data_IF_539017500463
#
_entry.id   IF_539017500463
#
_cell.length_a   1.000
_cell.length_b   1.000
_cell.length_c   1.000
_cell.angle_alpha   90.00
_cell.angle_beta   90.00
_cell.angle_gamma   90.00
#
_symmetry.space_group_name_H-M   'P 1'
#
loop_
_entity.id
_entity.type
_entity.pdbx_description
1 polymer ?
#
# COMPACT_ATOMS: atom_id res chain seq x y z
N UNK A 1 14.91 -0.70 -0.14
CA UNK A 1 14.77 -1.49 -1.60
C UNK A 1 13.44 -0.54 -1.74
N UNK A 2 12.88 -0.04 -3.15
CA UNK A 2 11.90 0.37 -3.63
C UNK A 2 10.77 0.11 -4.59
N UNK A 3 9.07 -0.37 -3.92
CA UNK A 3 8.11 -0.18 -5.11
C UNK A 3 8.27 0.87 -5.86
N UNK A 4 7.68 0.82 -7.08
CA UNK A 4 7.11 1.34 -7.80
C UNK A 4 6.24 1.64 -8.89
N UNK A 5 5.28 1.39 -8.92
CA UNK A 5 4.62 0.68 -10.21
C UNK A 5 4.46 1.92 -10.91
N UNK A 6 4.65 1.67 -12.34
CA UNK A 6 4.16 2.40 -13.31
C UNK A 6 3.45 1.56 -14.16
N UNK A 7 2.22 1.81 -14.32
CA UNK A 7 1.18 1.20 -14.96
C UNK A 7 0.61 2.24 -16.06
N UNK A 8 1.76 2.59 -17.61
CA UNK A 8 1.60 2.57 -18.25
C UNK A 8 3.17 2.04 -18.96
N UNK A 9 1.93 1.30 -20.59
CA UNK A 9 3.44 0.80 -21.32
C UNK A 9 3.32 -0.24 -21.65
N UNK A 10 1.82 -0.47 -22.66
CA UNK A 10 1.91 -1.67 -24.04
C UNK A 10 0.49 -1.95 -23.96
N UNK A 11 0.44 -1.31 -25.10
CA UNK A 11 -0.83 -1.37 -26.35
C UNK A 11 -0.58 -2.78 -27.53
N UNK A 12 -1.29 -3.39 -26.93
CA UNK A 12 -1.91 -4.69 -27.57
C UNK A 12 -2.99 -5.24 -27.22
N UNK A 13 -3.91 -4.81 -28.65
CA UNK A 13 -5.22 -5.21 -29.42
C UNK A 13 -5.35 -6.38 -29.36
N UNK A 14 -5.69 -7.17 -28.18
CA UNK A 14 -6.55 -8.79 -28.86
C UNK A 14 -7.83 -8.35 -27.76
N UNK A 15 -9.28 -8.64 -28.90
CA UNK A 15 -10.60 -8.41 -28.45
C UNK A 15 -10.65 -8.67 -26.69
N UNK A 16 -11.44 -7.74 -26.54
CA UNK A 16 -11.96 -7.85 -24.72
C UNK A 16 -12.69 -8.45 -24.56
N UNK A 17 -13.08 -9.67 -23.88
CA UNK A 17 -14.16 -10.23 -23.25
C UNK A 17 -15.31 -8.68 -22.96
N UNK A 18 -16.61 -9.16 -22.61
CA UNK A 18 -17.72 -8.35 -22.06
C UNK A 18 -16.95 -8.06 -20.49
N UNK A 19 -17.20 -8.59 -19.31
CA UNK A 19 -16.26 -9.10 -18.46
C UNK A 19 -15.09 -7.52 -18.06
N UNK A 20 -14.16 -7.42 -19.48
CA UNK A 20 -13.02 -6.11 -18.79
C UNK A 20 -13.64 -4.79 -19.41
N UNK A 21 -14.87 -4.59 -19.89
CA UNK A 21 -15.01 -3.47 -20.46
C UNK A 21 -15.92 -2.78 -19.05
N UNK A 22 -17.05 -3.81 -18.19
CA UNK A 22 -17.23 -3.99 -16.71
C UNK A 22 -16.69 -3.25 -16.23
N UNK A 23 -15.37 -4.43 -15.56
CA UNK A 23 -14.11 -4.72 -14.39
C UNK A 23 -13.72 -2.65 -14.84
N UNK A 24 -12.94 -2.19 -16.13
CA UNK A 24 -12.78 -1.40 -16.79
C UNK A 24 -13.73 -0.34 -16.41
N UNK A 25 -14.78 -0.46 -16.76
CA UNK A 25 -15.70 0.98 -16.30
C UNK A 25 -15.70 1.24 -14.42
N UNK A 26 -15.53 0.18 -13.77
CA UNK A 26 -15.62 0.23 -12.24
C UNK A 26 -14.77 0.46 -11.67
N UNK A 27 -13.45 0.15 -12.23
CA UNK A 27 -11.89 1.13 -12.04
C UNK A 27 -11.96 2.22 -12.06
N UNK A 28 -12.75 2.84 -13.42
CA UNK A 28 -13.01 4.25 -13.48
C UNK A 28 -13.67 4.89 -12.47
N UNK A 29 -14.85 4.16 -12.19
CA UNK A 29 -15.51 4.69 -10.57
C UNK A 29 -15.16 3.99 -9.61
N UNK A 30 -14.71 3.74 -9.32
CA UNK A 30 -13.36 3.53 -8.04
C UNK A 30 -12.73 4.38 -8.12
N UNK A 31 -11.82 4.97 -8.91
CA UNK A 31 -10.58 6.46 -9.32
C UNK A 31 -11.54 7.23 -9.25
N UNK A 32 -12.47 7.56 -9.78
CA UNK A 32 -13.52 8.85 -9.50
C UNK A 32 -14.20 8.76 -8.20
N UNK A 33 -14.57 7.64 -7.46
CA UNK A 33 -15.03 7.74 -6.17
C UNK A 33 -14.69 7.73 -4.97
N UNK A 34 -12.89 7.25 -5.12
CA UNK A 34 -12.17 7.21 -4.15
C UNK A 34 -11.21 8.95 -4.70
N UNK A 35 -11.82 9.50 -5.76
CA UNK A 35 -11.14 11.18 -5.44
C UNK A 35 -11.64 11.31 -4.03
N UNK A 36 -10.98 11.43 -3.24
CA UNK A 36 -11.09 12.21 -2.24
C UNK A 36 -11.62 13.42 -1.98
N UNK A 37 -12.99 13.68 -1.39
CA UNK A 37 -13.86 14.96 -1.41
C UNK A 37 -13.26 15.92 -1.70
N UNK A 38 -13.43 17.12 -2.78
CA UNK A 38 -12.86 18.33 -2.91
C UNK A 38 -13.02 19.31 -1.69
N UNK A 39 -13.56 18.97 -0.94
CA UNK A 39 -14.13 19.98 0.03
C UNK A 39 -12.73 19.39 1.03
N UNK A 40 -11.89 20.45 1.07
CA UNK A 40 -11.15 20.33 2.06
C UNK A 40 -12.01 20.57 3.70
N UNK A 41 -11.18 19.26 4.15
CA UNK A 41 -11.33 19.26 5.98
C UNK A 41 -10.66 20.19 6.35
N UNK A 42 -10.89 20.69 6.86
CA UNK A 42 -11.12 21.81 8.36
C UNK A 42 -9.09 22.26 8.27
N UNK A 43 -9.06 23.76 7.85
CA UNK A 43 -7.70 24.24 8.15
C UNK A 43 -8.57 25.22 8.96
N UNK A 44 -7.22 25.84 9.90
CA UNK A 44 -7.98 27.07 11.33
C UNK A 44 -7.98 28.45 9.93
N UNK A 45 -9.37 28.54 10.76
CA UNK A 45 -9.55 29.94 9.68
C UNK A 45 -9.09 31.17 9.17
N UNK A 46 -7.63 31.21 10.50
CA UNK A 46 -6.79 31.97 10.64
C UNK A 46 -5.82 32.16 9.25
N UNK A 47 -5.54 31.27 8.52
CA UNK A 47 -4.76 31.75 7.32
C UNK A 47 -5.29 31.99 6.03
N UNK A 48 -4.99 32.38 4.97
CA UNK A 48 -5.59 33.01 3.85
C UNK A 48 -5.34 32.01 2.70
N UNK A 49 -6.62 31.25 2.76
CA UNK A 49 -6.77 30.02 1.82
C UNK A 49 -5.94 30.28 0.82
N UNK A 50 -5.92 31.22 0.15
CA UNK A 50 -5.11 31.09 -1.25
C UNK A 50 -3.60 30.76 -1.29
N UNK A 51 -3.48 30.95 -0.63
CA UNK A 51 -1.52 30.74 -0.25
C UNK A 51 -1.29 29.45 -0.30
N UNK A 52 -1.78 28.74 0.89
CA UNK A 52 -1.37 27.29 1.10
C UNK A 52 -1.88 26.63 0.24
N UNK A 53 -2.60 26.60 -0.72
CA UNK A 53 -4.15 25.59 -1.85
C UNK A 53 -2.95 25.97 -2.94
N UNK A 54 -2.33 26.84 -3.04
CA UNK A 54 -1.74 27.22 -4.65
C UNK A 54 -0.38 26.31 -4.69
N UNK A 55 -0.05 25.61 -3.69
CA UNK A 55 1.53 25.13 -3.55
C UNK A 55 1.02 23.55 -3.26
N UNK A 56 0.14 23.28 -2.60
CA UNK A 56 -0.74 22.20 -2.81
C UNK A 56 -0.86 20.99 -3.92
N UNK A 57 0.34 19.92 -4.07
CA UNK A 57 -0.06 19.05 -5.21
C UNK A 57 -1.14 17.72 -4.37
N UNK A 58 -0.91 17.21 -3.07
CA UNK A 58 -1.59 16.66 -2.72
C UNK A 58 -2.33 17.37 -1.69
N UNK A 59 -3.64 16.00 -1.85
CA UNK A 59 -4.43 16.11 -0.80
C UNK A 59 -3.80 15.87 0.77
N UNK A 60 -4.04 16.94 1.20
CA UNK A 60 -3.80 17.13 2.65
C UNK A 60 -4.63 16.98 3.67
N UNK A 61 -5.15 16.77 5.12
CA UNK A 61 -5.84 16.22 6.25
C UNK A 61 -4.98 16.07 7.14
N UNK A 62 -5.47 17.54 7.87
CA UNK A 62 -4.73 17.19 9.34
C UNK A 62 -5.72 16.98 10.39
N UNK A 63 -5.30 16.05 11.33
CA UNK A 63 -5.94 16.15 12.42
C UNK A 63 -5.33 16.99 13.66
N UNK A 64 -6.19 16.57 14.42
CA UNK A 64 -6.05 17.20 16.30
C UNK A 64 -5.32 16.24 16.76
N UNK A 65 -5.06 15.44 16.51
CA UNK A 65 -4.55 14.23 17.44
C UNK A 65 -4.29 12.89 16.69
N UNK A 66 -3.20 11.70 16.84
CA UNK A 66 -2.57 10.69 16.30
C UNK A 66 -3.99 9.87 15.90
N UNK A 67 -5.38 9.68 16.85
CA UNK A 67 -6.52 8.97 17.10
C UNK A 67 -7.02 9.19 15.70
N UNK A 68 -7.46 10.21 16.04
CA UNK A 68 -8.71 10.77 14.49
C UNK A 68 -7.81 10.07 13.04
N UNK A 69 -7.00 10.57 13.10
CA UNK A 69 -6.02 10.61 11.68
C UNK A 69 -5.85 8.77 11.46
N UNK A 70 -5.98 7.92 12.75
CA UNK A 70 -5.65 6.59 12.23
C UNK A 70 -6.98 6.09 11.79
N UNK A 71 -8.12 6.47 12.66
CA UNK A 71 -9.66 6.14 12.47
C UNK A 71 -10.14 6.75 10.97
N UNK A 72 -9.93 7.39 10.22
CA UNK A 72 -9.81 8.12 9.33
C UNK A 72 -8.88 6.77 8.00
N UNK A 73 -7.48 7.01 8.71
CA UNK A 73 -7.22 6.09 7.34
C UNK A 73 -7.74 4.66 7.76
N UNK A 74 -7.73 3.73 8.47
CA UNK A 74 -7.85 2.86 8.70
C UNK A 74 -9.62 2.47 8.45
N UNK A 75 -10.37 3.42 8.75
CA UNK A 75 -11.78 3.31 8.01
C UNK A 75 -12.04 3.29 6.36
N UNK A 76 -11.17 4.11 5.74
CA UNK A 76 -10.97 3.98 3.96
C UNK A 76 -10.56 2.65 3.31
N UNK A 77 -9.13 2.47 4.58
CA UNK A 77 -8.58 0.86 4.23
C UNK A 77 -9.87 -0.26 4.06
N UNK A 78 -10.51 -0.45 5.44
CA UNK A 78 -11.30 -1.35 5.61
C UNK A 78 -12.86 -1.31 4.61
N UNK A 79 -13.08 -0.01 4.46
CA UNK A 79 -13.62 0.81 2.94
C UNK A 79 -13.08 0.10 1.62
N UNK A 80 -12.07 0.26 1.26
CA UNK A 80 -11.42 -0.14 0.06
C UNK A 80 -11.13 -1.33 -0.19
N UNK A 81 -11.07 -2.66 0.79
CA UNK A 81 -10.73 -3.91 1.07
C UNK A 81 -12.44 -4.73 0.76
N UNK A 82 -13.45 -3.91 1.36
CA UNK A 82 -14.56 -4.36 1.18
C UNK A 82 -15.00 -4.29 -0.20
N UNK A 83 -15.06 -3.41 -0.67
CA UNK A 83 -15.83 -2.71 -1.77
C UNK A 83 -14.68 -3.88 -2.84
N UNK A 84 -13.34 -3.67 -2.60
CA UNK A 84 -12.62 -4.50 -3.68
C UNK A 84 -13.49 -6.08 -3.68
N UNK A 85 -13.44 -6.55 -2.27
CA UNK A 85 -14.45 -8.11 -2.25
C UNK A 85 -15.43 -8.24 -2.70
N UNK A 86 -16.37 -7.11 -2.61
CA UNK A 86 -18.18 -7.02 -3.29
C UNK A 86 -17.96 -6.97 -5.32
N UNK A 87 -16.71 -6.55 -5.19
CA UNK A 87 -16.88 -6.29 -6.47
C UNK A 87 -16.02 -7.49 -7.42
N UNK A 88 -15.13 -8.47 -7.03
CA UNK A 88 -14.39 -9.56 -7.48
C UNK A 88 -14.70 -10.64 -6.56
N UNK A 89 -15.61 -11.03 -5.35
CA UNK A 89 -15.57 -12.26 -5.13
C UNK A 89 -17.13 -12.29 -5.42
N UNK A 90 -18.04 -11.47 -5.94
CA UNK A 90 -19.45 -11.72 -6.04
C UNK A 90 -20.10 -12.51 -7.05
N UNK A 91 -19.06 -13.06 -8.23
CA UNK A 91 -19.36 -13.63 -9.25
C UNK A 91 -18.59 -15.23 -8.64
N UNK A 92 -19.41 -16.75 -8.90
CA UNK A 92 -19.20 -18.29 -8.59
C UNK A 92 -18.17 -18.48 -9.61
N UNK A 93 -17.47 -17.67 -10.10
CA UNK A 93 -16.16 -17.67 -10.94
C UNK A 93 -14.77 -17.70 -10.02
N UNK A 94 -14.81 -18.31 -9.12
CA UNK A 94 -14.08 -18.54 -7.56
C UNK A 94 -12.09 -18.41 -8.14
N UNK A 95 -11.81 -19.00 -9.21
CA UNK A 95 -10.34 -19.74 -10.04
C UNK A 95 -9.73 -18.38 -10.37
N UNK A 96 -10.10 -17.04 -10.58
CA UNK A 96 -8.87 -15.96 -10.86
C UNK A 96 -9.02 -14.97 -9.66
N UNK A 97 -9.99 -14.92 -9.06
CA UNK A 97 -10.29 -13.11 -7.94
C UNK A 97 -8.18 -13.51 -7.54
N UNK A 98 -7.54 -12.42 -8.24
CA UNK A 98 -6.76 -11.74 -7.46
C UNK A 98 -7.23 -10.74 -5.77
N UNK A 99 -6.03 -11.20 -4.95
CA UNK A 99 -6.36 -10.09 -4.19
C UNK A 99 -6.20 -8.54 -4.13
N UNK A 100 -6.69 -8.17 -3.38
CA UNK A 100 -6.17 -6.60 -3.10
C UNK A 100 -5.21 -6.83 -2.33
N UNK A 101 -3.81 -5.98 -3.35
CA UNK A 101 -2.74 -5.32 -2.59
C UNK A 101 -2.63 -4.58 -1.97
N UNK A 102 -1.77 -4.72 -0.82
CA UNK A 102 -2.05 -3.40 0.64
C UNK A 102 -0.37 -3.53 0.50
N UNK A 103 0.37 -2.31 0.03
CA UNK A 103 1.90 -2.20 0.40
C UNK A 103 1.69 -1.10 1.84
N UNK A 104 2.78 -2.10 2.29
CA UNK A 104 3.17 -1.77 3.69
C UNK A 104 4.25 -1.21 3.97
N UNK A 105 4.76 -0.43 5.12
CA UNK A 105 5.68 0.37 5.40
C UNK A 105 5.94 -0.01 6.88
N UNK A 106 7.16 -0.08 7.67
CA UNK A 106 7.66 0.00 8.93
C UNK A 106 7.90 1.51 9.87
N UNK A 107 7.77 1.26 10.65
CA UNK A 107 8.00 2.58 11.24
C UNK A 107 7.48 2.87 12.08
N UNK A 108 7.43 4.22 13.65
CA UNK A 108 6.56 4.33 14.04
C UNK A 108 4.70 4.72 14.05
N UNK A 109 5.28 5.62 12.92
CA UNK A 109 4.09 6.11 12.22
C UNK A 109 2.58 5.79 12.03
N UNK A 110 3.07 4.29 11.17
CA UNK A 110 1.95 3.02 10.75
C UNK A 110 1.67 2.23 12.14
N UNK A 111 2.14 2.24 13.33
CA UNK A 111 2.09 1.12 14.36
C UNK A 111 0.44 1.77 15.12
N UNK A 112 0.13 3.10 14.94
CA UNK A 112 -1.64 3.40 15.22
C UNK A 112 -2.36 2.46 14.35
N UNK A 113 -1.89 2.48 13.62
CA UNK A 113 -2.81 2.84 12.03
C UNK A 113 -2.97 0.61 12.28
N UNK A 114 -1.86 0.09 12.35
CA UNK A 114 -1.71 -1.31 12.45
C UNK A 114 -2.77 -1.89 13.57
N UNK A 115 -2.03 -1.25 14.95
CA UNK A 115 -2.91 -1.26 15.84
C UNK A 115 -4.97 -1.68 15.93
N UNK A 116 -5.29 -0.90 15.48
CA UNK A 116 -6.68 -0.34 14.84
C UNK A 116 -7.12 -1.26 13.61
N UNK A 117 -6.24 -1.88 12.32
CA UNK A 117 -6.52 -2.53 11.63
C UNK A 117 -7.06 -4.09 12.31
N UNK A 118 -5.65 -4.19 12.83
CA UNK A 118 -5.97 -5.69 13.92
C UNK A 118 -7.21 -5.38 15.24
N UNK A 119 -7.62 -4.59 16.00
CA UNK A 119 -8.77 -4.61 16.29
C UNK A 119 -9.47 -4.50 15.71
N UNK A 120 -10.41 -4.12 14.72
CA UNK A 120 -11.19 -4.21 13.46
C UNK A 120 -11.09 -5.89 12.81
N UNK A 121 -10.12 -6.19 12.83
CA UNK A 121 -9.97 -7.56 12.58
C UNK A 121 -10.79 -8.37 13.64
N UNK A 122 -10.31 -8.27 14.43
CA UNK A 122 -10.67 -8.81 15.80
C UNK A 122 -12.40 -9.20 16.03
N UNK A 123 -12.96 -7.67 15.75
CA UNK A 123 -14.14 -7.15 15.77
C UNK A 123 -14.79 -7.80 14.93
N UNK A 124 -14.41 -8.52 13.73
CA UNK A 124 -15.40 -9.07 12.91
C UNK A 124 -15.63 -8.02 11.46
N UNK A 125 -15.29 -7.17 11.68
CA UNK A 125 -15.17 -5.63 10.39
C UNK A 125 -14.61 -5.83 9.59
N UNK A 126 -13.05 -6.95 9.20
CA UNK A 126 -12.20 -7.19 8.21
C UNK A 126 -12.16 -7.98 7.99
N UNK A 127 -11.94 -9.30 7.09
CA UNK A 127 -10.87 -10.08 6.87
C UNK A 127 -9.79 -10.11 6.01
N UNK A 128 -8.24 -10.31 6.21
CA UNK A 128 -7.61 -9.92 5.16
C UNK A 128 -6.97 -11.32 4.72
N UNK A 129 -8.41 -12.48 4.45
CA UNK A 129 -8.10 -13.77 3.23
C UNK A 129 -7.70 -13.03 2.38
N UNK A 130 -8.26 -12.45 1.62
CA UNK A 130 -8.43 -12.05 0.02
C UNK A 130 -7.37 -10.39 0.46
N UNK A 131 -6.39 -10.68 0.68
CA UNK A 131 -5.48 -9.57 0.94
C UNK A 131 -4.29 -9.94 0.32
N UNK A 132 -3.29 -9.32 -0.79
CA UNK A 132 -2.01 -9.59 -0.59
C UNK A 132 -0.99 -8.28 -0.37
N UNK A 133 0.42 -8.61 0.54
CA UNK A 133 1.18 -7.40 1.29
C UNK A 133 2.63 -7.72 0.57
N UNK A 134 2.86 -6.12 0.43
CA UNK A 134 4.50 -6.18 -0.57
C UNK A 134 4.72 -5.16 0.42
N UNK A 135 5.80 -5.60 1.11
CA UNK A 135 6.53 -4.11 1.99
C UNK A 135 7.52 -3.18 1.22
N UNK A 136 8.03 -1.89 1.11
CA UNK A 136 8.25 -1.22 1.07
C UNK A 136 9.79 -1.45 1.10
N UNK A 137 10.41 -2.04 1.95
CA UNK A 137 11.80 -2.50 2.08
C UNK A 137 11.98 -3.16 3.19
N UNK A 138 13.16 -3.66 3.31
CA UNK A 138 14.08 -4.79 3.91
C UNK A 138 15.52 -4.04 4.28
N UNK A 139 15.89 -4.25 5.29
CA UNK A 139 17.67 -3.72 5.81
C UNK A 139 17.89 -5.13 5.13
N UNK A 140 19.64 -4.78 4.85
CA UNK A 140 20.63 -5.93 4.00
C UNK A 140 21.91 -5.72 4.20
N UNK A 141 22.78 -7.10 4.62
CA UNK A 141 22.03 -8.34 4.88
C UNK A 141 21.08 -8.30 6.48
N UNK A 142 20.39 -8.74 6.75
CA UNK A 142 19.92 -8.99 7.56
C UNK A 142 18.77 -10.68 7.66
N UNK A 143 18.51 -11.29 8.70
CA UNK A 143 17.65 -12.18 8.67
C UNK A 143 16.10 -12.10 9.32
N UNK A 144 15.17 -12.76 8.76
CA UNK A 144 13.89 -12.03 9.45
C UNK A 144 13.66 -12.46 10.42
N UNK A 145 14.60 -13.40 11.37
CA UNK A 145 14.27 -13.53 12.29
C UNK A 145 14.84 -12.22 13.44
N UNK A 146 15.50 -11.32 13.06
CA UNK A 146 16.61 -10.03 13.28
C UNK A 146 15.53 -9.26 14.04
N UNK A 147 15.54 -8.97 15.42
CA UNK A 147 14.39 -7.93 15.49
C UNK A 147 14.34 -6.24 14.25
N UNK A 148 15.58 -6.20 14.32
CA UNK A 148 15.77 -4.80 13.25
C UNK A 148 15.20 -5.29 11.95
N UNK A 149 15.01 -6.36 11.45
CA UNK A 149 14.71 -7.01 10.44
C UNK A 149 12.69 -6.38 10.18
N UNK A 150 12.77 -6.15 9.24
CA UNK A 150 11.46 -5.16 8.58
C UNK A 150 10.27 -6.28 8.58
N UNK A 151 10.39 -7.37 7.83
CA UNK A 151 10.04 -8.80 8.11
C UNK A 151 9.53 -8.96 9.53
N UNK A 152 10.79 -9.51 10.41
CA UNK A 152 10.14 -9.61 11.73
C UNK A 152 9.08 -8.45 12.33
N UNK A 153 9.55 -7.56 12.12
CA UNK A 153 8.62 -5.77 12.87
C UNK A 153 6.98 -6.29 11.94
N UNK A 154 6.62 -6.13 10.81
CA UNK A 154 5.47 -6.53 10.23
C UNK A 154 4.71 -7.68 10.50
N UNK A 155 5.25 -8.81 11.12
CA UNK A 155 4.90 -9.93 11.39
C UNK A 155 4.37 -9.25 12.84
N UNK A 156 5.37 -9.31 13.69
CA UNK A 156 4.85 -8.96 15.15
C UNK A 156 4.03 -7.67 15.32
N UNK A 157 3.95 -7.12 14.53
CA UNK A 157 2.88 -5.55 14.84
C UNK A 157 1.65 -5.70 14.07
N UNK A 158 1.59 -6.61 12.84
CA UNK A 158 0.57 -6.78 12.15
C UNK A 158 -0.25 -8.44 12.01
N UNK A 159 0.81 -9.17 10.89
CA UNK A 159 0.36 -9.81 10.25
C UNK A 159 -0.18 -11.18 11.24
N UNK A 160 0.88 -11.61 12.33
CA UNK A 160 0.59 -12.57 13.19
C UNK A 160 -0.92 -12.60 13.72
N UNK A 161 -1.77 -11.31 13.78
CA UNK A 161 -2.68 -11.28 14.90
C UNK A 161 -4.15 -11.09 13.51
N UNK A 162 -4.14 -11.08 11.92
CA UNK A 162 -5.16 -11.30 11.14
C UNK A 162 -4.66 -12.56 10.29
N UNK A 163 -6.12 -12.59 9.67
CA UNK A 163 -6.01 -13.66 9.01
C UNK A 163 -5.93 -13.92 7.81
N UNK A 164 -4.17 -13.08 7.41
CA UNK A 164 -3.63 -13.16 6.12
C UNK A 164 -3.28 -14.68 5.71
N UNK A 165 -3.20 -14.87 4.18
CA UNK A 165 -2.74 -16.31 3.88
C UNK A 165 -1.08 -16.04 3.89
N UNK A 166 -0.24 -16.80 3.98
CA UNK A 166 1.40 -17.12 4.41
C UNK A 166 1.43 -16.76 2.49
N UNK A 167 1.02 -17.25 1.39
CA UNK A 167 1.32 -17.03 0.18
C UNK A 167 1.00 -15.49 -0.34
N UNK A 168 0.09 -14.91 0.34
CA UNK A 168 -0.20 -13.29 0.16
C UNK A 168 0.82 -12.94 0.78
N UNK A 169 2.06 -13.09 1.72
CA UNK A 169 2.99 -11.90 2.53
C UNK A 169 4.34 -12.41 1.36
N UNK A 170 4.42 -10.81 1.04
CA UNK A 170 5.67 -10.92 0.06
C UNK A 170 6.52 -9.58 0.91
N UNK A 171 7.54 -9.93 1.15
CA UNK A 171 8.86 -8.99 2.43
C UNK A 171 10.09 -9.28 1.62
N UNK A 172 10.69 -8.30 1.12
CA UNK A 172 11.78 -8.70 0.21
C UNK A 172 12.87 -9.44 1.32
N UNK A 173 13.64 -10.20 0.84
CA UNK A 173 14.73 -11.38 1.76
C UNK A 173 16.27 -10.62 1.91
N UNK A 174 16.30 -10.26 3.24
CA UNK A 174 17.65 -9.82 3.11
C UNK A 174 18.84 -10.70 3.56
N UNK A 175 18.51 -11.76 2.93
CA UNK A 175 19.34 -13.07 3.69
C UNK A 175 19.87 -13.21 1.72
N UNK A 176 19.70 -12.59 0.65
CA UNK A 176 20.06 -12.89 -0.75
C UNK A 176 21.81 -12.88 -0.85
N UNK A 177 22.19 -13.98 -1.22
CA UNK A 177 23.44 -14.08 -1.42
C UNK A 177 23.97 -12.22 -2.53
N UNK A 178 24.65 -11.75 -2.08
CA UNK A 178 25.40 -10.14 -2.78
C UNK A 178 25.11 -10.52 -3.91
N UNK A 179 26.16 -11.42 -4.59
CA UNK A 179 25.89 -11.80 -6.13
C UNK A 179 24.62 -11.99 -6.98
N UNK A 180 23.54 -12.35 -6.32
CA UNK A 180 22.16 -12.06 -6.61
C UNK A 180 21.20 -11.59 -6.25
N UNK A 181 21.56 -10.48 -5.20
CA UNK A 181 20.88 -9.24 -5.46
C UNK A 181 19.99 -8.72 -6.51
N UNK A 182 21.15 -8.47 -7.58
CA UNK A 182 20.19 -7.72 -8.67
C UNK A 182 19.41 -8.49 -9.13
N UNK A 183 19.38 -9.74 -9.10
CA UNK A 183 18.30 -10.86 -9.95
C UNK A 183 17.22 -10.80 -9.36
N UNK A 184 17.27 -10.89 -7.70
CA UNK A 184 16.42 -10.82 -6.79
C UNK A 184 15.52 -9.45 -6.81
N UNK A 185 16.07 -8.65 -7.04
CA UNK A 185 15.41 -7.32 -6.76
C UNK A 185 14.78 -7.24 -8.20
N UNK A 186 15.15 -7.50 -9.38
CA UNK A 186 14.43 -7.55 -10.52
C UNK A 186 13.03 -8.56 -10.51
N UNK A 187 13.68 -9.43 -9.82
CA UNK A 187 12.29 -10.72 -9.67
C UNK A 187 11.01 -10.05 -8.48
N UNK A 188 11.52 -9.39 -7.30
CA UNK A 188 10.39 -8.77 -7.05
C UNK A 188 10.05 -7.77 -7.26
N UNK A 189 10.48 -6.92 -8.10
CA UNK A 189 9.85 -5.71 -8.73
C UNK A 189 8.66 -6.17 -10.19
N UNK A 190 8.97 -7.41 -10.51
CA UNK A 190 8.52 -8.27 -11.66
C UNK A 190 6.63 -8.65 -10.54
N UNK A 191 7.68 -9.29 -9.33
CA UNK A 191 6.17 -10.33 -8.69
C UNK A 191 5.01 -8.89 -8.76
N UNK A 192 5.35 -7.78 -8.24
CA UNK A 192 4.83 -6.42 -7.62
C UNK A 192 3.91 -6.17 -9.45
N UNK A 193 2.70 -6.83 -9.54
CA UNK A 193 2.22 -6.28 -10.53
C UNK A 193 0.98 -4.89 -10.70
N UNK A 194 0.68 -4.93 -9.15
CA UNK A 194 -0.56 -3.75 -9.09
C UNK A 194 -0.62 -3.45 -7.10
N UNK A 195 -0.35 -2.12 -7.01
CA UNK A 195 -0.69 -2.36 -5.74
C UNK A 195 -2.04 -1.12 -5.25
N UNK A 196 -3.09 -1.70 -4.62
CA UNK A 196 -4.20 -1.12 -4.80
C UNK A 196 -4.54 0.39 -3.94
N UNK A 197 -3.56 -0.40 -2.74
CA UNK A 197 -3.63 0.63 -1.56
C UNK A 197 -2.25 0.84 -1.47
N UNK A 198 -1.32 2.00 -0.30
CA UNK A 198 0.63 1.89 -0.38
C UNK A 198 0.09 2.87 0.81
N UNK A 199 0.60 1.95 2.25
CA UNK A 199 0.82 2.87 3.08
C UNK A 199 2.38 3.54 3.05
N UNK A 200 2.46 5.02 3.34
CA UNK A 200 4.13 5.22 3.24
C UNK A 200 3.87 6.22 4.08
N UNK A 201 5.23 6.26 5.24
CA UNK A 201 5.95 7.60 5.80
C UNK A 201 6.64 8.51 5.10
N UNK A 202 6.62 9.67 5.63
CA UNK A 202 7.62 10.51 4.80
C UNK A 202 8.62 10.60 6.08
N UNK A 203 10.25 11.14 6.01
CA UNK A 203 11.20 11.19 6.75
C UNK A 203 11.08 12.48 7.06
N UNK A 204 11.72 12.64 7.94
CA UNK A 204 12.36 14.79 8.32
C UNK A 204 12.64 15.14 6.80
N UNK A 205 13.49 14.60 5.99
CA UNK A 205 13.94 15.13 4.96
C UNK A 205 13.02 14.85 3.72
N UNK A 206 12.16 14.55 4.23
CA UNK A 206 11.24 14.55 2.69
C UNK A 206 11.56 13.01 2.25
N UNK A 207 12.30 11.93 2.90
CA UNK A 207 12.33 10.72 1.98
C UNK A 207 11.26 9.73 2.37
N UNK A 208 10.81 8.69 1.47
CA UNK A 208 10.25 7.98 1.36
C UNK A 208 10.89 6.33 1.29
N UNK A 209 10.96 5.83 2.88
CA UNK A 209 11.72 4.09 2.53
C UNK A 209 13.43 4.92 2.68
N UNK A 210 14.23 4.40 2.19
CA UNK A 210 15.27 4.50 1.61
C UNK A 210 15.60 5.11 0.67
N UNK A 211 14.62 5.73 -0.21
CA UNK A 211 15.28 6.89 -1.28
C UNK A 211 15.80 7.92 -0.58
N UNK A 212 17.21 8.38 -0.68
CA UNK A 212 17.86 9.51 -0.75
C UNK A 212 17.29 10.46 -1.44
N UNK A 213 18.37 11.59 -1.67
CA UNK A 213 18.09 12.58 -3.28
C UNK A 213 19.05 11.83 -3.42
N UNK A 214 18.89 11.94 -5.04
CA UNK A 214 18.83 11.39 -6.42
C UNK A 214 18.05 10.22 -6.71
N UNK A 215 17.73 9.46 -5.76
CA UNK A 215 16.74 8.76 -6.55
C UNK A 215 15.30 9.42 -7.09
N UNK A 216 15.13 8.76 -8.53
CA UNK A 216 14.14 9.02 -9.33
C UNK A 216 12.76 8.10 -8.92
N UNK A 217 11.52 8.64 -9.25
CA UNK A 217 10.60 8.37 -9.44
C UNK A 217 10.25 7.03 -10.18
N UNK A 218 11.06 6.53 -11.26
CA UNK A 218 11.25 5.46 -12.01
C UNK A 218 12.34 4.56 -11.37
N UNK A 219 13.15 4.77 -10.55
CA UNK A 219 14.03 4.05 -9.68
C UNK A 219 13.20 2.25 -9.55
N UNK A 220 13.96 1.44 -9.79
CA UNK A 220 13.45 0.06 -9.75
C UNK A 220 13.82 -0.35 -8.18
N UNK A 221 13.58 -1.57 -7.57
CA UNK A 221 13.97 -2.60 -6.39
C UNK A 221 15.26 -2.28 -6.71
N UNK A 222 16.29 -1.81 -5.61
CA UNK A 222 17.58 -1.94 -5.51
C UNK A 222 18.23 -1.94 -4.12
N UNK A 223 19.62 -2.43 -4.04
CA UNK A 223 20.57 -1.94 -3.12
C UNK A 223 20.48 -0.73 -3.02
N UNK A 224 20.65 0.16 -2.05
CA UNK A 224 20.95 1.48 -1.64
C UNK A 224 21.55 1.33 -0.21
#
# INVERSE_FOLDING_TARGET
>A
VRLVNDANGGDNTIGSKPTERKINKLHKRMNNKYSLPKDGGLISESAPRDIIHRYEKIHTKVYENEYEGVQYVADNIVKAIRMYNEIHCSNEVYEESQPFVLGLTTGRTPLGLYRELVKRHHEGQISFRNVAVYSLDEFYPIRSTEQQSRNYRIHEEFLNHIDILPENVHIPDGTVPEDRVSEYCASYDHSVRRIDLMIIGVGEDGQIGFNEPGSYSRSRTRLV
#
